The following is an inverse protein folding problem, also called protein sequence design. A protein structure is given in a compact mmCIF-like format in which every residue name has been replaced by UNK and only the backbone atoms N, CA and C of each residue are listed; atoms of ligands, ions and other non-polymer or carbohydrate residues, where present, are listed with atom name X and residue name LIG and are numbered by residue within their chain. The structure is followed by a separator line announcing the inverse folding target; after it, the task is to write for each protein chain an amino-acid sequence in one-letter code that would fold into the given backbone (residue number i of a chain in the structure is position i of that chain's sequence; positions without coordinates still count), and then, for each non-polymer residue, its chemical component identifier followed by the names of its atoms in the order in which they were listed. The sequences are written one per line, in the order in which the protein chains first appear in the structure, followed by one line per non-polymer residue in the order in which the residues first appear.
data_IF_703652857676
#
_entry.id   IF_703652857676
#
_cell.length_a   1.000
_cell.length_b   1.000
_cell.length_c   1.000
_cell.angle_alpha   90.00
_cell.angle_beta   90.00
_cell.angle_gamma   90.00
#
_symmetry.space_group_name_H-M   'P 1'
#
loop_
_entity.id
_entity.type
_entity.pdbx_description
1 polymer ?
#
# COMPACT_ATOMS: atom_id res chain seq x y z
N UNK A 1 16.44 26.37 33.16
CA UNK A 1 17.14 24.51 32.84
C UNK A 1 18.15 24.97 32.56
N UNK A 2 18.97 24.17 32.28
CA UNK A 2 20.52 24.16 32.07
C UNK A 2 20.44 23.32 30.74
N UNK A 3 21.49 23.56 29.62
CA UNK A 3 21.53 23.55 28.85
C UNK A 3 21.69 22.00 27.86
N UNK A 4 22.22 21.41 28.91
CA UNK A 4 21.94 19.92 28.64
C UNK A 4 20.17 19.07 28.90
N UNK A 5 19.59 19.93 29.55
CA UNK A 5 17.90 19.91 30.09
C UNK A 5 17.37 19.72 28.31
N UNK A 6 17.72 21.29 27.86
CA UNK A 6 17.02 21.66 26.69
C UNK A 6 17.40 20.84 25.93
N UNK A 7 18.82 19.61 25.38
CA UNK A 7 19.73 18.84 24.69
C UNK A 7 18.48 18.07 24.80
N UNK A 8 18.44 17.16 25.90
CA UNK A 8 17.60 16.32 26.16
C UNK A 8 15.91 15.76 25.95
N UNK A 9 15.73 17.33 26.35
CA UNK A 9 14.03 17.16 25.82
C UNK A 9 14.21 17.16 24.16
N UNK A 10 14.64 17.96 23.64
CA UNK A 10 14.85 18.01 22.15
C UNK A 10 15.34 16.41 21.11
N UNK A 11 16.55 15.73 22.09
CA UNK A 11 16.29 14.86 21.15
C UNK A 11 15.37 13.77 21.63
N UNK A 12 14.94 13.91 23.06
CA UNK A 12 13.61 13.06 23.20
C UNK A 12 11.95 13.43 22.30
N UNK A 13 12.13 14.48 21.97
CA UNK A 13 10.84 15.03 20.91
C UNK A 13 11.40 14.32 19.61
N UNK A 14 12.49 14.99 19.23
CA UNK A 14 12.83 14.24 18.05
C UNK A 14 12.39 12.66 17.64
N UNK A 15 13.24 12.13 18.67
CA UNK A 15 13.35 10.57 18.09
C UNK A 15 11.86 10.24 19.05
N UNK A 16 10.97 10.62 19.19
CA UNK A 16 9.47 10.32 19.65
C UNK A 16 8.69 10.63 17.77
N UNK A 17 9.05 11.62 17.22
CA UNK A 17 8.74 12.46 16.11
C UNK A 17 8.77 11.31 14.92
N UNK A 18 9.87 11.03 14.81
CA UNK A 18 10.66 9.93 14.28
C UNK A 18 9.67 8.87 14.07
N UNK A 19 9.86 8.24 15.14
CA UNK A 19 9.49 6.97 15.70
C UNK A 19 7.97 6.86 15.23
N UNK A 20 7.35 8.28 14.94
CA UNK A 20 6.23 7.74 14.69
C UNK A 20 5.52 8.34 13.04
N UNK A 21 6.78 9.07 12.57
CA UNK A 21 6.81 8.91 11.27
C UNK A 21 6.92 7.65 10.67
N UNK A 22 7.92 6.89 11.07
CA UNK A 22 8.20 5.36 10.56
C UNK A 22 6.72 4.76 10.74
N UNK A 23 6.79 4.65 11.59
CA UNK A 23 5.48 3.82 12.19
C UNK A 23 4.42 3.80 10.85
N UNK A 24 4.37 5.38 10.75
CA UNK A 24 3.50 5.40 10.13
C UNK A 24 3.70 4.94 8.32
N UNK A 25 4.98 5.37 8.41
CA UNK A 25 4.88 4.97 6.74
C UNK A 25 5.30 3.15 6.62
N UNK A 26 5.78 2.67 7.70
CA UNK A 26 5.58 0.90 7.71
C UNK A 26 4.08 0.57 7.73
N UNK A 27 3.24 1.35 8.62
CA UNK A 27 1.48 0.74 8.43
C UNK A 27 0.92 1.20 6.91
N UNK A 28 1.04 2.24 6.42
CA UNK A 28 0.39 2.55 4.97
C UNK A 28 1.22 1.65 4.43
N UNK A 29 2.35 0.85 4.20
CA UNK A 29 3.56 -0.01 3.06
C UNK A 29 2.50 -1.34 3.82
N UNK A 30 2.42 -1.69 4.88
CA UNK A 30 1.95 -2.63 5.41
C UNK A 30 0.51 -2.83 4.55
N UNK A 31 -0.32 -1.69 4.69
CA UNK A 31 -1.39 -1.94 4.38
C UNK A 31 -1.50 -2.25 2.66
N UNK A 32 -0.42 -1.30 1.84
CA UNK A 32 -0.45 -1.59 0.75
C UNK A 32 -0.54 -3.05 0.18
N UNK A 33 0.72 -3.42 0.79
CA UNK A 33 0.91 -4.96 0.42
C UNK A 33 -0.56 -6.08 1.23
N UNK A 34 -0.90 -6.20 1.89
CA UNK A 34 -1.95 -6.59 1.36
C UNK A 34 -3.42 -6.72 1.16
N UNK A 35 -3.42 -5.23 0.41
CA UNK A 35 -3.99 -4.86 -0.87
C UNK A 35 -3.96 -5.49 -1.86
N UNK A 36 -2.35 -5.64 -2.49
CA UNK A 36 -1.68 -6.21 -3.63
C UNK A 36 -1.97 -8.16 -3.23
N UNK A 37 -2.02 -8.40 -2.04
CA UNK A 37 -1.98 -9.84 -2.17
C UNK A 37 -3.64 -10.05 -2.12
N UNK A 38 -4.76 -9.20 -1.49
CA UNK A 38 -5.82 -9.48 -2.00
C UNK A 38 -6.43 -9.12 -3.18
N UNK A 39 -6.21 -8.62 -4.36
CA UNK A 39 -6.34 -7.68 -5.88
C UNK A 39 -5.51 -9.37 -6.57
N UNK A 40 -4.51 -9.81 -6.51
CA UNK A 40 -4.26 -10.86 -6.99
C UNK A 40 -4.89 -11.73 -6.49
N UNK A 41 -5.71 -12.27 -4.97
CA UNK A 41 -6.25 -13.56 -4.73
C UNK A 41 -7.66 -13.60 -5.68
N UNK A 42 -8.10 -11.94 -5.68
CA UNK A 42 -9.58 -11.96 -6.39
C UNK A 42 -9.46 -11.75 -7.66
N UNK A 43 -8.46 -11.65 -8.52
CA UNK A 43 -8.30 -12.12 -9.64
C UNK A 43 -8.10 -13.34 -10.16
N UNK A 44 -7.40 -13.97 -9.54
CA UNK A 44 -7.20 -15.17 -9.59
C UNK A 44 -8.12 -16.41 -9.40
N UNK A 45 -9.10 -15.82 -8.61
CA UNK A 45 -10.58 -16.61 -8.47
C UNK A 45 -11.36 -16.04 -9.32
N UNK A 46 -11.54 -15.46 -10.06
CA UNK A 46 -12.38 -14.24 -11.09
C UNK A 46 -11.97 -15.34 -12.86
N UNK A 47 -10.98 -14.77 -12.59
CA UNK A 47 -9.90 -15.10 -13.75
C UNK A 47 -9.47 -16.52 -14.12
N UNK A 48 -9.89 -17.60 -13.08
CA UNK A 48 -8.88 -18.87 -13.07
C UNK A 48 -7.47 -18.74 -13.64
N UNK A 49 -6.36 -18.35 -12.22
CA UNK A 49 -5.48 -18.08 -12.59
C UNK A 49 -4.38 -16.36 -13.66
N UNK A 50 -4.27 -15.88 -13.28
CA UNK A 50 -3.63 -14.48 -14.01
C UNK A 50 -2.49 -14.40 -14.11
N UNK A 51 -2.24 -14.11 -15.15
CA UNK A 51 -0.31 -13.92 -16.01
C UNK A 51 0.38 -13.26 -15.15
N UNK A 52 1.81 -13.66 -15.08
CA UNK A 52 2.56 -13.05 -14.58
C UNK A 52 2.70 -11.68 -14.68
N UNK A 53 2.69 -11.31 -15.98
CA UNK A 53 2.82 -9.68 -15.64
C UNK A 53 1.75 -9.29 -15.54
N UNK A 54 0.89 -9.45 -15.35
CA UNK A 54 -0.42 -8.68 -14.86
C UNK A 54 0.09 -8.72 -13.15
N UNK A 55 0.37 -9.86 -12.66
CA UNK A 55 0.47 -9.89 -11.10
C UNK A 55 1.80 -8.95 -10.81
N UNK A 56 2.70 -8.31 -11.40
CA UNK A 56 3.79 -7.86 -11.66
C UNK A 56 3.53 -6.14 -11.40
N UNK A 57 2.79 -6.01 -12.40
CA UNK A 57 2.14 -4.72 -12.75
C UNK A 57 1.07 -4.44 -11.25
N UNK A 58 0.33 -4.98 -11.15
CA UNK A 58 -0.62 -5.11 -9.51
C UNK A 58 0.63 -4.87 -8.49
N UNK A 59 1.75 -5.17 -7.96
CA UNK A 59 2.65 -5.04 -6.86
C UNK A 59 3.03 -3.72 -6.86
N UNK A 60 2.86 -3.04 -7.81
CA UNK A 60 3.84 -1.63 -7.76
C UNK A 60 2.35 -0.32 -8.36
N UNK A 61 1.10 -1.17 -8.01
CA UNK A 61 0.18 -0.06 -8.07
C UNK A 61 0.05 0.59 -6.74
N UNK A 62 -0.73 1.92 -6.48
CA UNK A 62 -0.43 3.09 -5.93
C UNK A 62 -1.50 1.80 -5.12
N UNK A 63 -1.83 2.58 -3.56
CA UNK A 63 -3.02 1.83 -2.91
C UNK A 63 -4.57 2.15 -3.44
N UNK A 64 -4.78 3.60 -3.70
CA UNK A 64 -5.72 3.96 -4.22
C UNK A 64 -6.28 2.66 -5.70
N UNK A 65 -5.31 2.34 -6.45
CA UNK A 65 -5.94 1.89 -7.86
C UNK A 65 -6.28 0.86 -7.14
N UNK A 66 -5.02 -0.29 -6.08
CA UNK A 66 -5.64 -1.25 -5.68
C UNK A 66 -6.85 -1.29 -5.12
N UNK A 67 -7.48 -0.24 -4.01
CA UNK A 67 -8.76 -0.33 -3.60
C UNK A 67 -9.59 0.14 -4.70
N UNK A 68 -9.90 0.54 -5.78
CA UNK A 68 -10.52 0.73 -6.79
C UNK A 68 -10.53 -0.35 -7.83
N UNK A 69 -9.57 -1.28 -8.12
CA UNK A 69 -9.72 -2.34 -7.96
C UNK A 69 -10.75 -3.72 -7.02
N UNK A 70 -10.34 -3.20 -5.93
CA UNK A 70 -11.36 -4.06 -4.86
C UNK A 70 -12.52 -3.86 -5.10
N UNK A 71 -12.91 -2.41 -5.66
CA UNK A 71 -14.07 -2.07 -5.06
C UNK A 71 -15.14 -2.53 -6.61
N UNK A 72 -14.31 -2.79 -7.40
CA UNK A 72 -14.96 -2.76 -9.21
C UNK A 72 -14.78 -4.28 -9.15
N UNK A 73 -14.09 -5.20 -8.46
CA UNK A 73 -13.88 -6.57 -8.81
C UNK A 73 -15.12 -7.49 -9.79
N UNK A 74 -16.26 -6.91 -8.93
CA UNK A 74 -17.30 -7.50 -10.01
C UNK A 74 -17.93 -6.60 -10.42
N UNK A 75 -17.25 -5.88 -11.44
CA UNK A 75 -17.72 -5.21 -12.75
C UNK A 75 -16.14 -5.39 -13.55
N UNK A 76 -15.37 -5.77 -13.15
CA UNK A 76 -13.90 -6.25 -13.85
C UNK A 76 -14.67 -7.17 -14.68
N UNK A 77 -14.72 -7.19 -16.00
CA UNK A 77 -15.21 -8.40 -16.92
C UNK A 77 -13.93 -9.30 -17.55
N UNK A 78 -12.62 -8.18 -17.54
CA UNK A 78 -11.62 -8.82 -18.47
C UNK A 78 -10.55 -8.03 -17.63
N UNK A 79 -9.06 -8.53 -17.69
CA UNK A 79 -8.10 -8.08 -17.29
C UNK A 79 -7.68 -7.15 -18.27
N UNK A 80 -8.23 -6.46 -19.53
CA UNK A 80 -8.30 -5.07 -20.29
C UNK A 80 -9.05 -4.29 -19.73
N UNK A 81 -10.01 -4.19 -18.20
CA UNK A 81 -10.46 -3.51 -17.95
C UNK A 81 -9.70 -2.58 -16.48
N UNK A 82 -9.01 -3.79 -16.37
CA UNK A 82 -7.70 -3.29 -15.64
C UNK A 82 -6.83 -2.22 -16.19
N UNK A 83 -6.91 -1.51 -17.79
CA UNK A 83 -6.02 -0.94 -18.25
C UNK A 83 -6.33 0.48 -17.81
N UNK A 84 -7.26 0.57 -17.41
CA UNK A 84 -8.22 1.95 -16.55
C UNK A 84 -7.52 2.53 -15.10
N UNK A 85 -6.83 1.55 -14.82
CA UNK A 85 -6.51 1.77 -13.14
C UNK A 85 -4.57 1.66 -13.59
N UNK A 86 -4.19 1.48 -14.71
CA UNK A 86 -2.37 1.37 -15.06
C UNK A 86 -2.02 2.54 -15.66
N UNK A 87 -2.72 3.68 -15.65
CA UNK A 87 -1.96 5.00 -15.50
C UNK A 87 -1.34 5.79 -14.11
#
# INVERSE_FOLDING_TARGET
MSIDEIRRLHYKQEGKEEGREEGIAEAIEQSRLKNVEMVIKLLNKKFKNVDGDVIERIKVLSSDSLNLIIEDILDIESIEDLKKVWD
#
